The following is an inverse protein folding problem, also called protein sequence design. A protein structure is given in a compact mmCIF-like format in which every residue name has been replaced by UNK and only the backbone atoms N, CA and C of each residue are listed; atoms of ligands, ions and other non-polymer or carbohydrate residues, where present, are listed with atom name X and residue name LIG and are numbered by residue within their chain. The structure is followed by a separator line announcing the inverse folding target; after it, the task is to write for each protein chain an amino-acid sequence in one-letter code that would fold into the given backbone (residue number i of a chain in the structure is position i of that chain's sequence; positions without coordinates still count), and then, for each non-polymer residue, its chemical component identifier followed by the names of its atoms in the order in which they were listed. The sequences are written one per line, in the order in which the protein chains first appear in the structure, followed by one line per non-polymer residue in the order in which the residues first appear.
data_IF_077284321728
#
_entry.id   IF_077284321728
#
_cell.length_a   1.000
_cell.length_b   1.000
_cell.length_c   1.000
_cell.angle_alpha   90.00
_cell.angle_beta   90.00
_cell.angle_gamma   90.00
#
_symmetry.space_group_name_H-M   'P 1'
#
loop_
_entity.id
_entity.type
_entity.pdbx_description
1 polymer ?
#
# COMPACT_ATOMS: atom_id res chain seq x y z
N UNK A 1 13.11 8.01 15.92
CA UNK A 1 12.17 7.46 14.92
C UNK A 1 12.05 8.41 14.43
N UNK A 2 11.14 8.96 12.84
CA UNK A 2 10.82 9.97 12.82
C UNK A 2 9.34 9.68 12.83
N UNK A 3 8.40 10.91 13.71
CA UNK A 3 7.16 10.88 14.49
C UNK A 3 5.96 10.57 13.11
N UNK A 4 6.62 11.20 11.73
CA UNK A 4 5.87 10.45 10.28
C UNK A 4 6.78 9.73 10.17
N UNK A 5 6.52 8.62 9.57
CA UNK A 5 7.70 8.02 8.23
C UNK A 5 7.18 8.12 6.88
N UNK A 6 5.89 8.72 6.89
CA UNK A 6 5.53 8.90 5.43
C UNK A 6 5.31 10.38 5.49
N UNK A 7 5.30 11.48 4.86
CA UNK A 7 4.68 12.59 4.90
C UNK A 7 4.48 13.09 3.07
N UNK A 8 3.20 13.14 2.75
CA UNK A 8 2.79 13.71 1.52
C UNK A 8 2.10 15.48 1.25
N UNK A 9 2.87 16.09 0.46
CA UNK A 9 2.36 17.12 0.46
C UNK A 9 2.09 17.69 -1.11
N UNK A 10 1.03 17.63 -0.98
CA UNK A 10 0.26 18.74 -2.29
C UNK A 10 0.20 17.65 -3.64
N UNK A 11 0.82 16.30 -3.45
CA UNK A 11 1.13 14.89 -4.18
C UNK A 11 0.21 15.01 -5.71
N UNK A 12 0.64 15.50 -6.81
CA UNK A 12 0.10 15.39 -7.90
C UNK A 12 0.53 14.02 -9.00
N UNK A 13 -0.68 13.83 -9.67
CA UNK A 13 -0.17 12.92 -10.95
C UNK A 13 -1.35 12.97 -12.23
N UNK A 14 -0.93 13.27 -13.65
CA UNK A 14 -1.43 13.59 -14.74
C UNK A 14 -0.71 12.43 -15.57
N UNK A 15 -1.52 11.99 -16.08
CA UNK A 15 -1.78 11.09 -17.37
C UNK A 15 -2.25 11.89 -18.53
N UNK A 16 -1.82 11.17 -19.56
CA UNK A 16 -2.30 11.85 -21.27
C UNK A 16 -2.83 10.97 -21.63
N UNK A 17 -4.13 10.69 -21.92
CA UNK A 17 -4.58 9.92 -22.98
C UNK A 17 -4.66 10.60 -24.29
N UNK A 18 -4.78 9.51 -25.29
CA UNK A 18 -4.96 10.18 -26.49
C UNK A 18 -6.60 10.04 -26.94
N UNK A 19 -7.33 9.67 -26.15
CA UNK A 19 -8.92 9.52 -26.09
C UNK A 19 -9.35 10.59 -25.60
N UNK A 20 -8.85 10.48 -24.45
CA UNK A 20 -9.45 11.24 -22.98
C UNK A 20 -8.83 12.65 -22.65
N UNK A 21 -7.32 13.12 -23.63
CA UNK A 21 -6.86 14.13 -22.91
C UNK A 21 -6.18 13.89 -21.23
N UNK A 22 -6.11 15.03 -20.72
CA UNK A 22 -5.77 15.47 -19.76
C UNK A 22 -6.35 14.19 -18.54
N UNK A 23 -5.74 13.32 -17.73
CA UNK A 23 -6.67 12.26 -16.81
C UNK A 23 -5.47 12.69 -15.84
N UNK A 24 -6.26 13.77 -14.79
CA UNK A 24 -5.62 13.78 -13.30
C UNK A 24 -6.22 12.62 -12.04
N UNK A 25 -4.99 11.66 -12.11
CA UNK A 25 -5.27 10.23 -11.33
C UNK A 25 -5.35 10.75 -9.93
N UNK A 26 -4.41 11.80 -9.70
CA UNK A 26 -3.43 12.77 -8.46
C UNK A 26 -3.43 13.97 -8.27
N UNK A 27 -4.79 14.40 -7.54
CA UNK A 27 -5.07 15.84 -7.79
C UNK A 27 -4.31 16.37 -6.17
N UNK A 28 -3.70 16.83 -6.05
CA UNK A 28 -2.96 17.86 -5.21
C UNK A 28 -3.57 17.10 -3.87
N UNK A 29 -2.60 15.84 -3.57
CA UNK A 29 -3.09 15.61 -2.30
C UNK A 29 -2.21 15.22 -0.97
N UNK A 30 -2.04 15.52 0.15
CA UNK A 30 -1.72 16.22 1.55
C UNK A 30 -2.16 14.77 2.42
N UNK A 31 -1.25 14.14 3.09
CA UNK A 31 -1.35 13.51 4.06
C UNK A 31 -0.25 12.73 5.13
N UNK A 32 -0.38 12.87 6.00
CA UNK A 32 0.86 11.95 6.91
C UNK A 32 0.43 10.52 7.49
N UNK A 33 1.77 9.70 7.63
CA UNK A 33 1.24 8.45 8.27
C UNK A 33 2.54 8.44 9.61
N UNK A 34 1.65 8.23 11.10
CA UNK A 34 2.56 8.46 11.93
C UNK A 34 3.21 6.83 12.32
N UNK A 35 4.06 6.75 12.92
CA UNK A 35 4.92 5.78 13.14
C UNK A 35 4.25 4.70 14.28
N UNK A 36 4.00 3.31 13.41
CA UNK A 36 3.47 2.03 13.96
C UNK A 36 1.70 2.15 13.90
N UNK A 37 1.70 3.16 12.86
CA UNK A 37 0.30 3.28 12.36
C UNK A 37 0.08 2.28 11.06
N UNK A 38 -1.17 1.41 11.11
CA UNK A 38 -2.21 0.99 9.73
C UNK A 38 -3.05 2.47 9.12
N UNK A 39 -2.54 3.01 8.05
CA UNK A 39 -3.04 4.04 7.16
C UNK A 39 -3.80 3.32 6.41
N UNK A 40 -5.39 3.39 6.38
CA UNK A 40 -5.95 3.08 5.26
C UNK A 40 -6.56 3.96 3.99
N UNK A 41 -6.07 3.62 2.80
CA UNK A 41 -6.42 4.96 1.67
C UNK A 41 -7.66 4.04 1.04
N UNK A 42 -8.99 4.30 1.31
CA UNK A 42 -10.73 3.85 0.97
C UNK A 42 -11.02 4.62 -0.24
N UNK A 43 -11.22 3.51 -0.84
CA UNK A 43 -12.17 4.54 -2.03
C UNK A 43 -11.87 3.40 -3.29
N UNK A 44 -13.27 3.69 -4.02
CA UNK A 44 -14.14 3.33 -5.04
C UNK A 44 -12.52 2.52 -6.44
N UNK A 45 -12.35 1.62 -7.34
CA UNK A 45 -12.01 1.45 -8.46
C UNK A 45 -11.52 2.63 -9.26
N UNK A 46 -9.90 2.89 -9.58
CA UNK A 46 -10.28 4.10 -10.27
C UNK A 46 -10.15 5.86 -9.42
N UNK A 47 -10.10 5.72 -7.87
CA UNK A 47 -10.79 7.02 -7.21
C UNK A 47 -8.80 7.35 -7.11
N UNK A 48 -7.65 6.30 -7.24
CA UNK A 48 -6.12 7.02 -7.71
C UNK A 48 -5.31 6.55 -6.49
N UNK A 49 -6.08 5.31 -5.79
CA UNK A 49 -5.30 4.50 -4.79
C UNK A 49 -4.13 4.28 -5.15
N UNK A 50 -4.23 3.13 -6.44
CA UNK A 50 -2.80 2.40 -6.74
C UNK A 50 -2.07 3.25 -7.46
N UNK A 51 -2.20 4.96 -7.93
CA UNK A 51 -1.35 5.58 -8.32
C UNK A 51 -0.64 6.39 -7.39
N UNK A 52 -1.63 7.08 -6.18
CA UNK A 52 -0.92 7.23 -5.10
C UNK A 52 0.07 6.41 -4.46
N UNK A 53 0.00 5.10 -4.42
CA UNK A 53 1.01 3.89 -4.05
C UNK A 53 2.23 3.45 -4.64
N UNK A 54 1.75 4.27 -5.97
CA UNK A 54 3.13 3.68 -7.26
C UNK A 54 3.81 4.57 -7.07
N UNK A 55 3.63 6.15 -6.50
CA UNK A 55 4.18 7.29 -6.15
C UNK A 55 5.09 7.26 -5.60
N UNK A 56 4.37 6.81 -4.04
CA UNK A 56 5.26 6.80 -2.99
C UNK A 56 6.28 5.44 -2.97
N UNK A 57 5.95 4.71 -3.68
CA UNK A 57 7.09 3.57 -4.35
C UNK A 57 8.04 3.32 -5.26
N UNK A 58 8.27 5.18 -5.79
CA UNK A 58 9.01 5.56 -6.69
C UNK A 58 8.77 4.88 -7.96
N UNK A 59 7.66 3.91 -8.24
CA UNK A 59 7.31 3.23 -9.24
C UNK A 59 6.86 4.49 -10.66
N UNK A 60 6.32 5.61 -10.48
CA UNK A 60 5.88 6.89 -11.09
C UNK A 60 6.52 7.87 -10.47
N UNK A 61 7.03 8.94 -11.47
CA UNK A 61 6.77 9.95 -11.10
C UNK A 61 6.04 11.18 -10.82
N UNK A 62 5.62 11.83 -9.96
CA UNK A 62 4.67 12.68 -9.84
C UNK A 62 4.95 13.76 -10.77
N UNK A 63 4.05 14.69 -11.00
CA UNK A 63 3.44 15.85 -11.99
C UNK A 63 3.63 17.14 -11.21
N UNK A 64 3.37 16.61 -9.78
CA UNK A 64 3.45 18.13 -8.72
C UNK A 64 3.94 17.66 -7.50
N UNK A 65 3.95 18.40 -6.62
CA UNK A 65 4.24 17.97 -4.99
C UNK A 65 5.10 17.25 -4.64
N UNK A 66 5.23 16.73 -3.78
CA UNK A 66 6.44 16.29 -3.15
C UNK A 66 5.44 14.98 -1.92
N UNK A 67 6.95 14.32 -1.51
CA UNK A 67 6.12 13.02 -0.27
C UNK A 67 8.03 12.49 -0.19
N UNK A 68 7.42 12.16 1.09
CA UNK A 68 9.08 11.85 1.98
C UNK A 68 8.63 10.21 2.75
N UNK A 69 9.83 9.30 2.56
CA UNK A 69 9.69 7.68 3.05
C UNK A 69 10.55 8.26 4.16
N UNK A 70 10.75 8.07 5.48
CA UNK A 70 11.78 8.28 6.26
C UNK A 70 12.53 9.33 5.98
N UNK A 71 12.08 10.50 5.94
CA UNK A 71 12.65 12.02 5.38
C UNK A 71 13.63 11.83 3.69
N UNK A 72 13.11 10.52 3.51
CA UNK A 72 13.61 10.65 1.98
C UNK A 72 12.49 10.89 0.73
N UNK A 73 13.40 11.54 -0.07
CA UNK A 73 12.13 12.59 -1.28
C UNK A 73 12.05 11.47 -2.03
N UNK A 74 10.89 10.57 -2.77
CA UNK A 74 10.73 10.52 -3.91
C UNK A 74 11.21 10.21 -4.89
N UNK A 75 11.82 11.88 -5.22
CA UNK A 75 11.83 11.84 -6.72
C UNK A 75 13.46 12.13 -6.65
N UNK A 76 14.26 12.69 -5.39
CA UNK A 76 15.55 13.18 -5.23
C UNK A 76 16.44 11.71 -4.93
N UNK A 77 15.64 11.06 -4.06
CA UNK A 77 16.45 10.17 -3.02
C UNK A 77 15.62 8.52 -3.31
N UNK A 78 15.15 8.26 -4.49
CA UNK A 78 14.73 7.03 -4.80
C UNK A 78 14.97 5.66 -4.52
N UNK A 79 16.48 5.49 -4.72
CA UNK A 79 17.21 4.00 -3.89
C UNK A 79 16.84 4.26 -2.31
N UNK A 80 17.54 5.26 -1.64
CA UNK A 80 17.14 4.87 -0.12
C UNK A 80 15.19 4.89 0.18
N UNK A 81 14.29 5.38 -0.58
CA UNK A 81 12.99 5.29 -0.50
C UNK A 81 13.10 3.70 -0.37
N UNK A 82 13.41 2.94 -1.79
CA UNK A 82 13.06 1.54 -1.66
C UNK A 82 13.75 0.60 -0.72
N UNK A 83 14.97 1.41 -0.13
CA UNK A 83 15.43 0.36 0.61
C UNK A 83 14.64 0.66 2.45
N UNK A 84 13.61 1.59 2.48
CA UNK A 84 13.37 2.09 3.29
C UNK A 84 11.95 1.32 3.20
N UNK A 85 11.41 0.90 2.57
CA UNK A 85 10.23 0.40 1.47
C UNK A 85 9.79 -0.92 1.28
N UNK A 86 8.93 -1.49 1.40
CA UNK A 86 8.25 -3.15 0.98
C UNK A 86 6.92 -2.53 0.14
N UNK A 87 6.67 -2.91 -0.69
CA UNK A 87 5.79 -2.18 -1.80
C UNK A 87 5.09 -3.86 -2.24
N UNK A 88 3.98 -4.23 -1.80
CA UNK A 88 3.19 -5.30 -2.26
C UNK A 88 2.15 -4.95 -3.11
N UNK A 89 1.92 -5.03 -4.08
CA UNK A 89 0.49 -5.54 -5.12
C UNK A 89 0.11 -6.80 -5.82
N UNK A 90 -0.75 -6.92 -5.47
CA UNK A 90 -2.02 -8.57 -6.31
C UNK A 90 -0.92 -8.56 -7.34
N UNK A 91 -1.03 -7.13 -8.61
CA UNK A 91 -0.50 -7.18 -9.40
C UNK A 91 0.88 -7.25 -10.23
N UNK A 92 1.47 -7.89 -9.02
CA UNK A 92 2.89 -7.68 -9.36
C UNK A 92 3.09 -9.16 -9.62
N UNK A 93 3.97 -9.68 -10.47
CA UNK A 93 3.52 -10.55 -10.96
C UNK A 93 5.08 -11.43 -10.27
N UNK A 94 5.27 -12.62 -9.94
CA UNK A 94 6.32 -13.39 -9.26
C UNK A 94 6.93 -14.00 -10.85
N UNK A 95 8.65 -13.69 -10.60
CA UNK A 95 8.90 -14.64 -12.02
C UNK A 95 8.84 -16.00 -11.48
N UNK A 96 8.80 -16.61 -12.96
CA UNK A 96 7.49 -18.06 -13.01
C UNK A 96 9.23 -18.99 -12.96
N UNK A 97 10.26 -18.73 -13.37
CA UNK A 97 11.54 -19.96 -13.35
C UNK A 97 12.22 -20.10 -12.28
N UNK A 98 11.97 -18.71 -11.43
CA UNK A 98 13.01 -18.81 -10.02
C UNK A 98 11.88 -19.47 -8.90
N UNK A 99 12.99 -20.10 -8.34
CA UNK A 99 12.05 -20.47 -7.12
C UNK A 99 11.91 -19.85 -5.98
N UNK A 100 11.02 -20.11 -5.19
CA UNK A 100 10.70 -19.33 -3.79
C UNK A 100 11.65 -18.65 -3.34
N UNK A 101 12.43 -19.38 -3.05
CA UNK A 101 14.30 -18.79 -2.36
C UNK A 101 14.70 -18.17 -3.25
N UNK A 102 15.13 -18.21 -4.42
CA UNK A 102 15.84 -17.43 -5.25
C UNK A 102 15.06 -16.29 -5.14
N UNK A 103 13.49 -16.28 -5.84
CA UNK A 103 13.12 -14.74 -5.19
C UNK A 103 12.77 -14.06 -4.64
N UNK A 104 13.03 -14.74 -3.33
CA UNK A 104 13.08 -13.99 -1.68
C UNK A 104 14.51 -13.55 -1.85
N UNK A 105 15.30 -13.87 -2.07
CA UNK A 105 17.14 -13.70 -2.11
C UNK A 105 17.33 -12.99 -2.87
N UNK A 106 16.83 -12.97 -4.18
CA UNK A 106 16.99 -12.10 -5.05
C UNK A 106 16.62 -10.13 -4.65
N UNK A 107 15.38 -10.19 -4.15
CA UNK A 107 14.87 -9.20 -3.18
C UNK A 107 15.89 -8.25 -2.21
N UNK A 108 15.87 -9.64 -1.19
CA UNK A 108 17.20 -9.38 -0.36
C UNK A 108 18.42 -8.20 -1.18
N UNK A 109 18.73 -9.04 -1.81
CA UNK A 109 20.25 -8.38 -2.33
C UNK A 109 19.79 -7.14 -3.48
N UNK A 110 19.00 -7.16 -3.89
CA UNK A 110 18.52 -5.77 -4.62
C UNK A 110 18.18 -4.25 -3.64
N UNK A 111 17.53 -4.99 -3.02
CA UNK A 111 17.23 -3.81 -1.98
C UNK A 111 18.90 -3.68 -1.03
N UNK A 112 20.10 -4.37 -1.11
CA UNK A 112 20.93 -4.01 -0.49
C UNK A 112 21.20 -4.26 1.01
N UNK A 113 20.60 -5.28 1.82
CA UNK A 113 20.42 -5.92 2.41
C UNK A 113 21.91 -6.68 2.99
N UNK A 114 22.11 -6.61 3.83
CA UNK A 114 24.40 -7.42 4.23
C UNK A 114 24.47 -8.59 3.47
N UNK A 115 25.03 -8.23 2.81
CA UNK A 115 25.17 -9.34 2.30
C UNK A 115 25.69 -10.94 2.89
N UNK A 116 26.74 -10.71 3.54
CA UNK A 116 26.75 -11.69 4.79
C UNK A 116 25.97 -12.20 5.68
N UNK A 117 24.47 -11.80 5.73
CA UNK A 117 23.31 -12.06 6.74
C UNK A 117 22.31 -12.70 5.75
N UNK A 118 22.27 -11.69 4.44
CA UNK A 118 21.25 -12.35 3.10
C UNK A 118 20.79 -14.02 3.62
N UNK A 119 21.72 -14.29 3.68
CA UNK A 119 21.20 -16.54 3.88
C UNK A 119 20.19 -16.22 5.21
N UNK A 120 20.98 -16.59 6.41
CA UNK A 120 20.24 -16.23 7.73
C UNK A 120 18.92 -15.64 7.57
N UNK A 121 18.74 -14.50 6.71
CA UNK A 121 17.39 -13.40 6.78
C UNK A 121 16.64 -14.36 5.81
N UNK A 122 17.23 -14.79 4.70
CA UNK A 122 15.91 -15.59 3.83
C UNK A 122 15.52 -16.97 4.51
N UNK A 123 16.19 -17.86 5.20
CA UNK A 123 15.92 -18.75 6.22
C UNK A 123 14.41 -18.29 6.91
N UNK A 124 14.98 -17.47 7.82
CA UNK A 124 14.01 -16.87 8.77
C UNK A 124 12.50 -16.24 8.13
N UNK A 125 12.76 -15.66 7.09
CA UNK A 125 11.20 -15.22 6.93
C UNK A 125 10.79 -16.59 5.77
N UNK A 126 11.38 -17.48 5.45
CA UNK A 126 11.01 -18.69 4.92
C UNK A 126 10.33 -19.46 6.13
N UNK A 127 10.73 -19.63 7.10
CA UNK A 127 10.27 -20.38 8.22
C UNK A 127 8.87 -19.52 8.45
N UNK A 128 9.00 -18.26 8.77
CA UNK A 128 8.03 -17.07 9.24
C UNK A 128 6.62 -17.40 8.54
N UNK A 129 7.12 -17.48 7.05
CA UNK A 129 5.74 -17.89 6.47
C UNK A 129 5.62 -18.97 5.92
N UNK A 130 5.84 -20.30 6.62
CA UNK A 130 5.55 -21.68 6.13
C UNK A 130 5.88 -22.02 4.20
N UNK A 131 7.04 -21.65 4.68
CA UNK A 131 7.57 -21.81 2.65
C UNK A 131 8.34 -23.27 2.86
N UNK A 132 9.14 -23.48 3.36
CA UNK A 132 9.75 -24.46 4.02
C UNK A 132 10.02 -25.43 3.00
N UNK A 133 8.48 -26.32 2.89
CA UNK A 133 8.73 -27.54 2.11
C UNK A 133 8.71 -27.01 0.64
N UNK A 134 8.01 -25.73 0.37
CA UNK A 134 8.58 -25.85 -1.21
C UNK A 134 9.16 -24.72 -1.60
N UNK A 135 9.66 -23.97 -0.37
CA UNK A 135 11.39 -23.30 -1.39
C UNK A 135 11.98 -23.27 -2.52
N UNK A 136 12.14 -24.67 -2.76
CA UNK A 136 13.09 -24.65 -3.64
C UNK A 136 12.39 -25.49 -5.00
N UNK A 137 10.92 -25.18 -4.45
CA UNK A 137 9.96 -25.39 -6.00
C UNK A 137 9.74 -23.89 -7.39
N UNK A 138 9.56 -24.12 -8.46
CA UNK A 138 9.88 -23.44 -8.98
C UNK A 138 8.32 -22.36 -8.96
N UNK A 139 8.37 -20.91 -9.12
CA UNK A 139 7.38 -20.19 -8.78
C UNK A 139 5.73 -20.34 -9.65
N UNK A 140 5.94 -20.62 -10.98
CA UNK A 140 5.53 -21.33 -12.14
C UNK A 140 4.61 -22.99 -11.11
N UNK A 141 5.08 -23.59 -10.59
CA UNK A 141 4.56 -24.69 -9.95
C UNK A 141 3.42 -24.91 -8.74
N UNK A 142 3.57 -23.11 -8.53
CA UNK A 142 3.59 -23.09 -6.90
C UNK A 142 1.47 -22.68 -6.92
N UNK A 143 0.89 -23.20 -5.99
CA UNK A 143 -0.71 -22.65 -6.05
C UNK A 143 -0.71 -21.41 -5.93
N UNK A 144 -1.97 -20.28 -6.22
CA UNK A 144 -2.02 -19.25 -6.01
C UNK A 144 -1.68 -18.72 -4.21
N UNK A 145 -2.19 -19.63 -3.29
CA UNK A 145 -1.75 -18.96 -2.12
C UNK A 145 -0.41 -18.81 -1.36
N UNK A 146 0.47 -19.80 -2.24
CA UNK A 146 1.91 -20.14 -1.93
C UNK A 146 2.57 -19.29 -2.44
N UNK A 147 2.33 -18.72 -3.96
CA UNK A 147 2.65 -17.80 -4.28
C UNK A 147 2.44 -16.14 -3.60
N UNK A 148 1.27 -16.56 -3.43
CA UNK A 148 0.29 -15.19 -2.67
C UNK A 148 2.06 -14.60 -1.20
N UNK A 149 2.29 -16.11 -0.44
CA UNK A 149 3.33 -16.25 0.66
C UNK A 149 4.39 -15.43 0.21
N UNK A 150 5.23 -16.17 -0.82
CA UNK A 150 6.42 -15.65 -1.40
C UNK A 150 6.26 -14.46 -1.54
N UNK A 151 5.17 -13.55 -2.37
CA UNK A 151 4.66 -12.12 -2.53
C UNK A 151 5.48 -11.26 -1.34
N UNK A 152 4.49 -11.83 -0.26
CA UNK A 152 4.82 -11.01 1.19
C UNK A 152 6.00 -11.08 1.52
N UNK A 153 6.91 -12.71 1.56
CA UNK A 153 7.80 -12.78 2.02
C UNK A 153 8.91 -11.81 0.73
N UNK A 154 9.15 -11.84 -0.35
CA UNK A 154 9.54 -10.95 -1.06
C UNK A 154 9.85 -9.34 -0.39
N UNK A 155 8.65 -8.87 -0.17
CA UNK A 155 8.49 -7.42 0.37
C UNK A 155 9.30 -7.41 1.22
N UNK A 156 9.17 -7.80 2.26
CA UNK A 156 9.55 -7.60 3.98
C UNK A 156 10.72 -8.27 4.44
N UNK A 157 11.57 -8.79 3.18
CA UNK A 157 12.46 -9.51 3.24
C UNK A 157 13.95 -8.50 3.71
N UNK A 158 14.29 -7.36 3.48
CA UNK A 158 15.06 -6.65 3.42
C UNK A 158 14.63 -5.26 5.12
N UNK A 159 13.98 -5.99 5.77
CA UNK A 159 13.61 -5.51 6.78
C UNK A 159 12.24 -3.71 6.59
N UNK A 160 12.18 -3.34 5.57
CA UNK A 160 11.83 -2.31 5.88
C UNK A 160 10.92 -1.67 7.29
N UNK A 161 11.34 -0.38 7.42
CA UNK A 161 10.34 0.39 8.44
C UNK A 161 8.99 0.85 7.69
N UNK A 162 9.06 0.99 6.61
CA UNK A 162 7.49 1.47 5.86
C UNK A 162 7.19 0.20 4.61
N UNK A 163 5.61 -0.20 5.13
CA UNK A 163 5.17 -1.33 4.44
C UNK A 163 4.23 -0.90 3.46
N UNK A 164 3.89 -1.10 2.40
CA UNK A 164 3.03 -0.62 1.38
C UNK A 164 1.84 -2.12 0.81
N UNK A 165 0.53 -1.78 1.03
CA UNK A 165 -0.34 -3.12 0.56
C UNK A 165 -1.29 -2.04 0.05
N UNK A 166 -0.65 -2.50 -1.91
CA UNK A 166 -2.15 -2.40 -2.40
C UNK A 166 -3.24 -3.37 -3.27
N UNK A 167 -4.53 -3.13 -2.31
CA UNK A 167 -5.32 -4.06 -2.33
C UNK A 167 -4.69 -5.52 -2.57
N UNK A 168 -4.25 -5.84 -0.95
CA UNK A 168 -3.66 -7.26 -0.72
C UNK A 168 -4.61 -7.97 -0.74
N UNK A 169 -6.21 -7.88 -0.64
CA UNK A 169 -6.95 -9.58 -0.19
C UNK A 169 -7.81 -9.56 -1.26
N UNK A 170 -7.87 -8.62 -2.55
CA UNK A 170 -8.44 -9.08 -3.79
C UNK A 170 -8.18 -10.09 -4.68
N UNK A 171 -9.06 -10.87 -4.80
CA UNK A 171 -8.50 -12.05 -5.43
C UNK A 171 -8.51 -12.94 -4.31
N UNK A 172 -8.84 -13.42 -3.37
CA UNK A 172 -8.81 -14.14 -2.10
C UNK A 172 -9.75 -14.58 -1.83
N UNK A 173 -10.29 -16.08 -1.51
CA UNK A 173 -11.45 -16.10 -0.47
C UNK A 173 -11.14 -15.90 0.72
N UNK A 174 -12.08 -15.82 1.98
CA UNK A 174 -12.63 -15.20 2.99
C UNK A 174 -11.06 -15.61 3.73
N UNK A 175 -11.40 -16.85 4.26
CA UNK A 175 -9.73 -17.57 5.14
C UNK A 175 -8.62 -16.91 4.52
N UNK A 176 -8.05 -16.77 3.07
CA UNK A 176 -6.61 -16.23 2.85
C UNK A 176 -6.81 -14.45 3.05
N UNK A 177 -8.27 -14.16 2.86
CA UNK A 177 -8.24 -12.84 3.02
C UNK A 177 -8.04 -12.42 4.94
N UNK A 178 -8.67 -13.05 5.36
CA UNK A 178 -8.24 -13.09 6.97
C UNK A 178 -6.83 -13.23 7.25
N UNK A 179 -6.41 -14.09 6.88
CA UNK A 179 -4.79 -14.59 7.24
C UNK A 179 -4.04 -13.20 6.47
N UNK A 180 -4.26 -12.50 5.53
CA UNK A 180 -3.60 -11.76 4.89
C UNK A 180 -3.91 -10.68 6.31
N UNK A 181 -4.87 -10.12 6.57
CA UNK A 181 -5.03 -9.00 7.67
C UNK A 181 -4.47 -9.04 8.87
N UNK A 182 -4.58 -10.54 8.85
CA UNK A 182 -3.22 -10.91 10.20
C UNK A 182 -2.05 -10.02 10.34
N UNK A 183 -1.18 -10.83 9.13
CA UNK A 183 -0.13 -11.13 8.93
C UNK A 183 0.24 -9.39 8.79
N UNK A 184 -0.60 -8.53 8.59
CA UNK A 184 -0.44 -7.02 8.04
C UNK A 184 -0.60 -6.23 9.48
N UNK A 185 -1.53 -6.99 10.35
CA UNK A 185 -1.60 -6.65 11.85
C UNK A 185 -0.16 -6.61 12.23
N UNK A 186 0.04 -8.12 12.44
CA UNK A 186 1.47 -8.30 13.49
C UNK A 186 2.52 -7.76 12.61
N UNK A 187 2.73 -7.14 11.77
CA UNK A 187 3.98 -6.28 11.02
C UNK A 187 3.21 -4.84 11.94
N UNK A 188 2.52 -4.25 12.25
CA UNK A 188 1.44 -3.06 12.58
C UNK A 188 2.72 -3.51 14.19
N UNK A 189 2.34 -4.19 14.87
CA UNK A 189 2.19 -4.58 16.45
C UNK A 189 4.22 -4.70 16.44
N UNK A 190 4.85 -5.31 15.58
CA UNK A 190 6.24 -5.04 15.32
C UNK A 190 6.77 -3.57 14.66
N UNK A 191 6.01 -2.53 14.67
CA UNK A 191 6.01 -1.14 14.86
C UNK A 191 6.68 -1.07 13.69
N UNK A 192 5.99 -1.48 12.57
CA UNK A 192 5.85 -0.97 11.31
C UNK A 192 5.04 0.36 10.62
N UNK A 193 5.17 1.41 9.76
CA UNK A 193 4.27 2.15 9.55
C UNK A 193 3.55 1.54 8.08
N UNK A 194 2.13 1.31 8.08
CA UNK A 194 1.83 0.46 7.04
C UNK A 194 0.93 1.37 6.18
N UNK A 195 0.70 1.52 4.86
CA UNK A 195 -0.14 2.08 4.24
C UNK A 195 -0.91 0.76 3.35
N UNK A 196 -2.63 0.98 3.42
CA UNK A 196 -3.37 -0.23 3.12
C UNK A 196 -4.52 0.03 2.22
N UNK A 197 -4.59 -0.17 1.04
CA UNK A 197 -5.76 0.27 0.49
C UNK A 197 -6.63 -0.67 0.10
N UNK A 198 -7.57 -0.42 0.16
CA UNK A 198 -8.42 -1.21 -0.65
C UNK A 198 -9.98 -0.47 -1.09
N UNK A 199 -10.68 -1.05 -1.07
CA UNK A 199 -12.45 -0.62 -1.89
C UNK A 199 -13.77 -1.42 -0.85
N UNK A 200 -12.93 -2.01 0.08
CA UNK A 200 -13.69 -2.71 0.79
C UNK A 200 -14.26 -2.55 2.58
N UNK A 201 -14.84 -1.98 3.20
CA UNK A 201 -14.78 -0.92 4.03
C UNK A 201 -14.52 -1.91 4.97
N UNK A 202 -15.05 -2.78 5.11
CA UNK A 202 -15.22 -3.75 6.55
C UNK A 202 -13.65 -4.27 6.60
N UNK A 203 -12.45 -4.21 5.92
CA UNK A 203 -11.37 -4.29 6.14
C UNK A 203 -10.52 -3.05 6.42
N UNK A 204 -11.01 -1.88 6.39
CA UNK A 204 -10.99 -0.73 6.48
C UNK A 204 -11.26 -0.57 8.04
N UNK A 205 -12.25 -0.39 8.46
CA UNK A 205 -13.12 -0.57 9.64
C UNK A 205 -12.13 -1.41 10.92
N UNK A 206 -11.90 -2.63 10.21
CA UNK A 206 -11.23 -4.20 11.39
C UNK A 206 -9.50 -3.67 11.21
N UNK A 207 -8.64 -3.09 10.05
CA UNK A 207 -7.64 -2.75 9.98
C UNK A 207 -6.78 -1.48 10.63
N UNK A 208 -7.81 -0.53 9.77
CA UNK A 208 -6.98 0.86 9.85
C UNK A 208 -7.26 1.62 11.02
N UNK A 209 -6.28 2.19 11.82
CA UNK A 209 -6.12 3.15 12.82
C UNK A 209 -6.52 4.92 12.44
N UNK A 210 -6.18 4.98 11.00
CA UNK A 210 -6.59 6.27 9.98
C UNK A 210 -7.13 5.69 9.20
N UNK A 211 -8.68 6.22 8.52
CA UNK A 211 -8.39 6.27 7.04
C UNK A 211 -8.62 7.56 6.12
N UNK A 212 -8.04 7.73 5.19
CA UNK A 212 -8.88 9.01 4.06
C UNK A 212 -9.63 8.11 3.17
N UNK A 213 -10.69 8.83 3.04
CA UNK A 213 -11.41 8.70 1.83
C UNK A 213 -10.97 9.31 0.62
N UNK A 214 -10.52 8.21 -0.44
CA UNK A 214 -10.28 9.40 -2.16
C UNK A 214 -11.05 9.13 -2.70
N UNK A 215 -11.15 10.04 -3.83
CA UNK A 215 -12.25 9.73 -4.91
C UNK A 215 -11.97 10.97 -5.94
N UNK A 216 -11.91 10.08 -7.02
CA UNK A 216 -11.26 11.23 -8.62
C UNK A 216 -10.12 11.99 -8.12
N UNK A 217 -8.97 11.28 -7.51
CA UNK A 217 -7.97 11.50 -7.35
C UNK A 217 -7.76 12.78 -6.03
N UNK A 218 -9.15 12.41 -5.04
CA UNK A 218 -8.77 13.73 -3.85
C UNK A 218 -9.28 13.43 -2.67
N UNK A 219 -8.74 13.32 -1.68
CA UNK A 219 -8.83 13.14 -0.47
C UNK A 219 -9.83 14.33 0.38
N UNK A 220 -11.33 13.24 0.45
CA UNK A 220 -12.16 13.73 0.89
C UNK A 220 -12.41 14.36 2.16
N UNK A 221 -11.87 13.14 2.95
CA UNK A 221 -11.54 13.16 4.66
C UNK A 221 -10.57 12.23 5.17
N UNK A 222 -9.91 12.29 6.09
CA UNK A 222 -8.70 11.86 6.92
C UNK A 222 -9.11 11.40 8.11
N UNK A 223 -9.38 11.12 8.96
CA UNK A 223 -9.12 10.67 10.28
C UNK A 223 -9.22 9.11 10.98
N UNK A 224 -9.24 8.89 12.02
CA UNK A 224 -9.60 7.49 12.77
C UNK A 224 -11.35 7.27 12.64
N UNK A 225 -12.26 6.26 12.38
CA UNK A 225 -12.98 6.16 12.43
C UNK A 225 -14.01 6.08 13.19
N UNK A 226 -13.74 6.47 14.26
CA UNK A 226 -14.47 7.12 15.54
C UNK A 226 -14.51 8.47 15.47
N UNK A 227 -13.63 9.69 14.79
CA UNK A 227 -13.69 10.72 14.50
C UNK A 227 -14.45 11.35 13.31
N UNK A 228 -14.61 10.17 11.89
CA UNK A 228 -15.58 10.18 10.88
C UNK A 228 -16.72 9.76 11.43
N UNK A 229 -16.65 8.82 12.09
CA UNK A 229 -18.57 8.48 12.63
C UNK A 229 -18.80 9.66 13.27
N UNK A 230 -18.37 10.64 14.36
CA UNK A 230 -18.70 11.88 14.74
C UNK A 230 -19.01 13.02 14.31
N UNK A 231 -18.21 13.00 13.11
CA UNK A 231 -18.09 14.46 12.12
C UNK A 231 -19.25 14.08 11.15
N UNK A 232 -19.33 12.84 10.41
CA UNK A 232 -20.64 12.68 9.70
C UNK A 232 -21.84 12.86 10.73
N UNK A 233 -21.82 12.05 11.85
CA UNK A 233 -23.31 11.75 12.42
C UNK A 233 -23.93 10.47 11.88
N UNK A 234 -22.81 9.59 11.19
CA UNK A 234 -23.40 8.30 10.40
C UNK A 234 -22.48 6.97 11.26
N UNK A 235 -23.45 5.37 11.51
CA UNK A 235 -22.23 4.36 12.04
C UNK A 235 -21.35 4.01 11.04
N UNK A 236 -22.03 3.58 9.85
CA UNK A 236 -21.80 2.45 9.12
C UNK A 236 -20.51 3.23 7.97
N UNK A 237 -19.23 2.80 7.99
CA UNK A 237 -18.21 3.47 7.11
C UNK A 237 -19.00 3.44 5.86
N UNK A 238 -19.39 2.54 5.17
CA UNK A 238 -20.31 2.76 4.06
C UNK A 238 -21.25 4.51 3.67
N UNK A 239 -21.82 4.37 4.77
CA UNK A 239 -22.71 5.60 4.79
C UNK A 239 -21.37 6.77 4.76
N UNK A 240 -21.14 6.85 5.34
CA UNK A 240 -19.71 7.85 5.93
C UNK A 240 -18.82 8.09 4.65
N UNK A 241 -18.47 6.86 3.88
CA UNK A 241 -18.57 7.30 2.35
C UNK A 241 -18.85 7.45 1.78
N UNK A 242 -19.93 6.79 1.20
CA UNK A 242 -21.49 7.83 0.26
C UNK A 242 -21.29 8.83 0.59
N UNK A 243 -21.56 9.30 1.56
CA UNK A 243 -22.14 11.02 2.24
C UNK A 243 -20.65 11.82 1.25
N UNK A 244 -19.45 11.58 1.81
CA UNK A 244 -18.64 12.22 1.45
C UNK A 244 -18.59 12.62 -0.56
N UNK A 245 -18.98 11.00 -0.88
CA UNK A 245 -18.50 11.07 -2.17
C UNK A 245 -19.79 11.78 -2.97
N UNK A 246 -21.28 11.72 -2.65
CA UNK A 246 -22.15 12.45 -3.44
C UNK A 246 -21.55 14.02 -2.67
N UNK A 247 -21.67 14.68 -1.44
CA UNK A 247 -21.06 15.73 -1.33
C UNK A 247 -19.96 16.68 -2.63
N UNK A 248 -19.04 15.61 -2.44
CA UNK A 248 -17.96 15.93 -3.44
C UNK A 248 -18.99 16.70 -4.97
N UNK A 249 -19.50 15.59 -5.46
CA UNK A 249 -20.55 15.47 -6.81
C UNK A 249 -21.27 16.72 -6.84
N UNK A 250 -21.47 17.15 -5.66
CA UNK A 250 -22.98 18.40 -5.69
C UNK A 250 -21.98 19.73 -5.99
N UNK A 251 -20.55 19.88 -5.51
CA UNK A 251 -20.05 21.28 -5.63
C UNK A 251 -19.59 21.32 -7.25
N UNK A 252 -19.00 19.94 -7.74
CA UNK A 252 -18.87 20.29 -9.19
C UNK A 252 -19.60 20.36 -9.88
N UNK A 253 -20.77 20.75 -9.86
CA UNK A 253 -21.81 21.07 -10.53
C UNK A 253 -22.37 22.08 -10.41
N UNK A 254 -22.38 23.13 -9.00
CA UNK A 254 -22.23 24.51 -8.81
C UNK A 254 -21.40 26.10 -10.29
N UNK A 255 -20.17 24.91 -10.33
CA UNK A 255 -19.32 25.91 -11.10
C UNK A 255 -19.51 26.50 -12.51
N UNK A 256 -20.33 25.36 -12.86
CA UNK A 256 -20.54 24.90 -14.64
C UNK A 256 -22.05 26.37 -15.19
N UNK A 257 -22.31 26.71 -14.02
CA UNK A 257 -23.69 27.87 -14.09
C UNK A 257 -23.13 29.29 -13.90
#
# INVERSE_FOLDING_TARGET
MSAYPVVVSDLSKVFYDEARGEVRAVDSISFECRSGEIFGLLGANGAGKTTTLRLLATILTPTGGSAHIMGRDIQREPEDVRRNLGFYSSSTALYPRLTARETIEFFARINRFPSDQVKARVEAVIERFGIGEYADARIDKLSSGMKQKVSIARTVVHDPPVLIFDEPTVGLDVLNALDMQKVIGEFRDEGKTIIFSTHIMSEAERLCDRIAIIHKGKILACDTLETLRRVSGLRYLEDIFVKYVRGAGADSQETIA
#
